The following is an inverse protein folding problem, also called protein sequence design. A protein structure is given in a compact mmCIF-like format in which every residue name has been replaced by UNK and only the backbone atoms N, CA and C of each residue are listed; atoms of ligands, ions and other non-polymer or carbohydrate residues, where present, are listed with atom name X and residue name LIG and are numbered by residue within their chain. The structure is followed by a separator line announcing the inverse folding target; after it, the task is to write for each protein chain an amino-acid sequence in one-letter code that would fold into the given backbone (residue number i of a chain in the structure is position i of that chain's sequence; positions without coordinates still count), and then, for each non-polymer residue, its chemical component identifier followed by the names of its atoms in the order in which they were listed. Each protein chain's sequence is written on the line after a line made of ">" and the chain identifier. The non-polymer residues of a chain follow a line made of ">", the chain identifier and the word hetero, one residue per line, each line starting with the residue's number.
data_IF_261696233611
#
_entry.id   IF_261696233611
#
_cell.length_a   1.000
_cell.length_b   1.000
_cell.length_c   1.000
_cell.angle_alpha   90.00
_cell.angle_beta   90.00
_cell.angle_gamma   90.00
#
_symmetry.space_group_name_H-M   'P 1'
#
loop_
_entity.id
_entity.type
_entity.pdbx_description
1 polymer ?
#
# COMPACT_ATOMS: atom_id res chain seq x y z
N UNK A 1 4.13 2.29 -20.85
CA UNK A 1 3.71 2.52 -19.72
C UNK A 1 3.00 1.09 -19.15
N UNK A 2 3.38 -0.10 -18.49
CA UNK A 2 2.82 -1.52 -18.44
C UNK A 2 1.88 -1.94 -17.97
N UNK A 3 1.11 -0.54 -17.21
CA UNK A 3 -0.32 -1.22 -16.20
C UNK A 3 -1.52 -0.68 -17.23
N UNK A 4 -2.55 -1.50 -16.47
CA UNK A 4 -3.89 -1.20 -17.29
C UNK A 4 -4.39 0.30 -16.60
N UNK A 5 -5.00 1.05 -17.77
CA UNK A 5 -5.58 2.61 -17.69
C UNK A 5 -6.13 2.65 -16.18
N UNK A 6 -7.29 1.43 -16.11
CA UNK A 6 -8.15 2.04 -14.70
C UNK A 6 -7.05 1.68 -13.50
N UNK A 7 -6.07 1.02 -13.27
CA UNK A 7 -5.18 1.28 -12.10
C UNK A 7 -4.26 2.69 -11.95
N UNK A 8 -3.48 2.78 -13.53
CA UNK A 8 -2.75 4.07 -13.39
C UNK A 8 -2.82 5.21 -12.73
N UNK A 9 -4.20 5.71 -12.16
CA UNK A 9 -4.12 6.85 -11.68
C UNK A 9 -4.17 6.49 -9.94
N UNK A 10 -4.44 5.12 -9.32
CA UNK A 10 -4.03 4.86 -8.04
C UNK A 10 -2.65 4.66 -7.83
N UNK A 11 -1.78 4.11 -8.82
CA UNK A 11 -0.07 3.70 -8.88
C UNK A 11 0.53 5.33 -9.00
N UNK A 12 -0.39 5.74 -9.73
CA UNK A 12 0.73 7.17 -9.79
C UNK A 12 0.56 8.28 -9.08
N UNK A 13 -0.96 8.34 -7.77
CA UNK A 13 -0.81 8.93 -6.87
C UNK A 13 -0.24 8.96 -5.53
N UNK A 14 1.05 9.80 -5.23
CA UNK A 14 1.16 9.41 -3.76
C UNK A 14 0.16 9.84 -2.47
N UNK A 15 -1.21 10.31 -3.12
CA UNK A 15 -1.85 11.04 -1.77
C UNK A 15 -2.08 9.65 -0.91
N UNK A 16 -2.37 8.50 -1.11
CA UNK A 16 -2.29 7.21 -0.18
C UNK A 16 -1.49 6.96 0.60
N UNK A 17 0.03 7.46 0.15
CA UNK A 17 1.45 7.60 1.15
C UNK A 17 1.48 8.81 2.00
N UNK A 18 1.39 9.46 1.24
CA UNK A 18 1.46 10.90 1.77
C UNK A 18 0.41 11.10 2.80
N UNK A 19 -0.68 10.39 2.81
CA UNK A 19 -1.65 10.38 4.02
C UNK A 19 -1.32 9.18 4.99
N UNK A 20 -0.86 8.07 4.81
CA UNK A 20 -0.19 7.47 5.74
C UNK A 20 0.68 7.63 6.03
N UNK A 21 1.33 8.64 5.82
CA UNK A 21 2.72 9.29 6.79
C UNK A 21 2.16 10.42 7.58
N UNK A 22 1.22 10.94 7.08
CA UNK A 22 0.43 12.42 8.04
C UNK A 22 0.08 11.94 9.08
N UNK A 23 -0.59 10.76 9.22
CA UNK A 23 -1.31 10.19 10.37
C UNK A 23 -0.29 9.53 11.01
N UNK A 24 0.48 8.85 10.83
CA UNK A 24 1.76 8.45 11.44
C UNK A 24 2.51 9.25 12.54
N UNK A 25 2.85 10.74 11.73
CA UNK A 25 3.35 11.91 12.73
C UNK A 25 2.22 12.27 13.26
N UNK A 26 0.74 12.27 13.23
CA UNK A 26 0.04 13.34 13.90
C UNK A 26 -0.19 12.36 15.32
N UNK A 27 0.04 10.92 15.51
CA UNK A 27 -0.09 10.19 16.21
C UNK A 27 1.01 9.85 17.34
N UNK A 28 2.34 10.40 16.72
CA UNK A 28 3.68 10.26 16.99
C UNK A 28 4.02 11.27 17.92
N UNK A 29 3.61 12.58 17.26
CA UNK A 29 2.91 13.97 18.07
C UNK A 29 2.55 13.49 19.69
N UNK A 30 1.30 13.05 19.52
CA UNK A 30 0.09 12.81 20.71
C UNK A 30 1.40 12.37 21.56
N UNK A 31 1.45 11.24 21.38
CA UNK A 31 2.54 10.41 22.37
C UNK A 31 3.37 11.20 23.25
N UNK A 32 3.96 12.53 22.62
CA UNK A 32 5.65 13.05 22.72
C UNK A 32 6.26 11.95 23.03
N UNK A 33 6.71 11.14 23.69
CA UNK A 33 7.49 9.99 24.33
C UNK A 33 7.19 8.94 24.24
N UNK A 34 8.10 7.89 23.58
CA UNK A 34 8.12 6.44 23.77
C UNK A 34 8.66 5.68 24.45
N UNK A 35 8.11 4.54 25.23
CA UNK A 35 9.13 4.25 26.20
C UNK A 35 9.85 2.84 26.05
N UNK A 36 10.36 2.96 24.75
CA UNK A 36 11.15 2.36 23.94
C UNK A 36 10.68 2.31 22.50
N UNK A 37 11.47 1.07 21.87
CA UNK A 37 11.23 0.68 20.20
C UNK A 37 10.32 -0.25 20.20
N UNK A 38 9.75 -0.89 20.75
CA UNK A 38 8.81 -1.82 21.06
C UNK A 38 7.23 -1.09 20.87
N UNK A 39 7.39 -0.21 21.57
CA UNK A 39 6.45 1.13 21.75
C UNK A 39 6.33 1.54 20.07
N UNK A 40 7.12 2.25 19.57
CA UNK A 40 6.93 2.67 18.18
C UNK A 40 6.47 1.29 17.46
N UNK A 41 7.19 -0.07 17.19
CA UNK A 41 7.17 -0.71 16.69
C UNK A 41 5.62 -1.04 16.53
N UNK A 42 4.67 -1.21 17.74
CA UNK A 42 3.49 -1.55 18.20
C UNK A 42 2.32 -0.44 17.24
N UNK A 43 2.46 1.00 17.30
CA UNK A 43 2.10 1.94 17.22
C UNK A 43 2.00 1.86 15.58
N UNK A 44 3.05 1.44 15.14
CA UNK A 44 3.31 1.14 13.69
C UNK A 44 2.55 -0.05 12.73
N UNK A 45 2.50 -0.95 13.41
CA UNK A 45 1.58 -2.36 13.29
C UNK A 45 0.62 -1.56 13.30
N UNK A 46 -0.51 -1.11 14.03
CA UNK A 46 -1.46 -0.67 14.21
C UNK A 46 -2.08 -0.22 12.73
N UNK A 47 -1.02 0.58 12.42
CA UNK A 47 -1.35 2.02 11.34
C UNK A 47 -1.45 1.20 10.53
N UNK A 48 -0.50 0.16 10.17
CA UNK A 48 -0.62 -0.10 8.39
C UNK A 48 -1.12 -0.95 9.09
N UNK A 49 -1.97 -2.38 9.93
CA UNK A 49 -2.87 -3.22 9.81
C UNK A 49 -4.63 -2.72 9.57
N UNK A 50 -4.56 -1.00 9.85
CA UNK A 50 -5.42 -0.27 9.47
C UNK A 50 -6.34 0.13 8.20
N UNK A 51 -4.77 0.69 7.79
CA UNK A 51 -4.62 1.20 6.04
C UNK A 51 -4.82 -0.44 5.29
N UNK A 52 -4.38 -1.47 5.52
CA UNK A 52 -4.17 -2.47 4.93
C UNK A 52 -5.87 -3.12 4.87
N UNK A 53 -6.51 -2.98 6.10
CA UNK A 53 -7.88 -3.13 5.97
C UNK A 53 -9.06 -2.29 5.62
N UNK A 54 -8.65 -1.05 5.15
CA UNK A 54 -9.03 -0.05 4.16
C UNK A 54 -8.55 -0.42 2.70
N UNK A 55 -7.51 -0.22 2.40
CA UNK A 55 -7.35 -0.90 1.36
C UNK A 55 -8.07 -2.35 0.53
N UNK A 56 -8.08 -3.30 1.52
CA UNK A 56 -9.05 -4.52 1.27
C UNK A 56 -10.94 -3.90 0.60
N UNK A 57 -10.62 -3.50 1.61
CA UNK A 57 -12.02 -3.04 1.24
C UNK A 57 -12.45 -2.06 0.16
N UNK A 58 -11.44 -1.76 -0.94
CA UNK A 58 -11.92 -1.05 -1.84
C UNK A 58 -11.59 -1.80 -2.95
N UNK A 59 -12.93 -1.36 -3.61
CA UNK A 59 -13.34 -2.26 -5.25
C UNK A 59 -12.73 -1.12 -6.02
N UNK A 60 -11.31 -2.31 -6.88
CA UNK A 60 -10.92 -1.68 -8.06
C UNK A 60 -11.52 -1.43 -9.02
N UNK A 61 -11.54 -0.74 -9.76
CA UNK A 61 -12.36 -0.45 -11.13
C UNK A 61 -12.37 -0.97 -11.84
N UNK A 62 -11.14 -1.65 -12.05
CA UNK A 62 -10.46 -2.63 -13.22
C UNK A 62 -10.01 -3.47 -12.79
N UNK A 63 -10.63 -4.71 -11.79
CA UNK A 63 -10.41 -5.59 -10.81
C UNK A 63 -10.12 -7.03 -11.65
N UNK A 64 -10.71 -7.08 -12.84
CA UNK A 64 -10.77 -8.43 -14.26
C UNK A 64 -9.04 -8.46 -14.53
N UNK A 65 -9.04 -6.97 -15.04
CA UNK A 65 -7.83 -6.58 -15.84
C UNK A 65 -6.64 -6.55 -14.81
N UNK A 66 -6.92 -6.35 -13.65
CA UNK A 66 -5.39 -6.32 -12.68
C UNK A 66 -5.11 -7.70 -12.61
N UNK A 67 -6.18 -8.42 -12.19
CA UNK A 67 -5.92 -10.17 -12.11
C UNK A 67 -5.32 -10.83 -13.33
N UNK A 68 -5.81 -10.85 -14.09
CA UNK A 68 -5.06 -11.29 -15.30
C UNK A 68 -3.61 -10.32 -15.86
N UNK A 69 -3.07 -9.04 -15.40
CA UNK A 69 -1.96 -8.51 -15.03
C UNK A 69 -1.17 -9.37 -14.40
N UNK A 70 -1.47 -9.19 -13.47
CA UNK A 70 -0.87 -10.22 -12.03
C UNK A 70 -0.13 -11.34 -12.52
N UNK A 71 -1.38 -12.35 -12.54
CA UNK A 71 -1.19 -13.69 -13.70
C UNK A 71 -0.27 -13.20 -14.63
N UNK A 72 0.11 -12.39 -15.69
CA UNK A 72 0.27 -12.57 -17.09
C UNK A 72 2.32 -12.20 -16.29
N UNK A 73 2.14 -10.96 -15.20
CA UNK A 73 3.85 -10.80 -14.75
C UNK A 73 4.61 -11.78 -14.10
N UNK A 74 3.57 -12.30 -13.22
CA UNK A 74 4.14 -13.70 -12.43
C UNK A 74 4.62 -14.89 -13.18
N UNK A 75 3.70 -15.62 -14.39
CA UNK A 75 4.28 -15.77 -15.58
C UNK A 75 5.58 -15.34 -15.84
N UNK A 76 5.56 -14.31 -15.91
CA UNK A 76 6.92 -14.01 -17.12
C UNK A 76 7.92 -13.89 -15.73
N UNK A 77 7.83 -13.58 -14.66
CA UNK A 77 9.34 -13.46 -13.28
C UNK A 77 9.46 -15.15 -12.90
N UNK A 78 8.36 -16.65 -13.23
CA UNK A 78 8.79 -17.16 -13.10
C UNK A 78 9.52 -18.20 -14.27
N UNK A 79 9.25 -17.18 -15.34
CA UNK A 79 10.23 -17.74 -17.00
C UNK A 79 11.65 -17.04 -16.64
N UNK A 80 12.50 -16.30 -15.41
CA UNK A 80 13.35 -15.58 -15.83
C UNK A 80 13.56 -14.34 -16.84
N UNK A 81 12.25 -13.89 -17.29
CA UNK A 81 12.39 -12.90 -18.25
C UNK A 81 12.29 -11.79 -17.50
N UNK A 82 13.24 -10.94 -16.88
CA UNK A 82 13.48 -9.66 -16.32
C UNK A 82 13.42 -8.61 -17.91
N UNK A 83 12.40 -8.06 -17.69
CA UNK A 83 11.94 -6.84 -18.87
C UNK A 83 11.86 -5.49 -18.17
#
# INVERSE_FOLDING_TARGET
>A
MKYPEGIRRFIYSTNSIERGMKEIKRRAKVIEHFPGEGGVMKLLYYLLKEENDNLRSRVLPCKDEWEKFVKSRDKEVATGRHT
#
